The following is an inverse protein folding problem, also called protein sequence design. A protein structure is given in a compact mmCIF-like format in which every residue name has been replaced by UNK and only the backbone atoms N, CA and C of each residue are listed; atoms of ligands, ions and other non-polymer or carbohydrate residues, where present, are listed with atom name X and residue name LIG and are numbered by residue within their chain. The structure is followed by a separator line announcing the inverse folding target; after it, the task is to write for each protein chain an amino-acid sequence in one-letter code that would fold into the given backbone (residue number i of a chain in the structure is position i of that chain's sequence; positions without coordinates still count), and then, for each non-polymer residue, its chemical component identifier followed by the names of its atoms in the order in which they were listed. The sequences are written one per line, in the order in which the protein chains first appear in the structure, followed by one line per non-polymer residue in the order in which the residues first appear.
data_IF_367916322368
#
_entry.id   IF_367916322368
#
_cell.length_a   1.000
_cell.length_b   1.000
_cell.length_c   1.000
_cell.angle_alpha   90.00
_cell.angle_beta   90.00
_cell.angle_gamma   90.00
#
_symmetry.space_group_name_H-M   'P 1'
#
loop_
_entity.id
_entity.type
_entity.pdbx_description
1 polymer ?
#
# COMPACT_ATOMS: atom_id res chain seq x y z
N UNK A 1 1.59 -9.50 15.59
CA UNK A 1 1.42 -9.11 14.12
C UNK A 1 0.84 -10.61 13.66
N UNK A 2 0.45 -10.21 12.32
CA UNK A 2 -0.05 -11.38 11.55
C UNK A 2 1.10 -11.47 10.13
N UNK A 3 1.43 -12.75 10.26
CA UNK A 3 2.11 -12.98 8.92
C UNK A 3 2.11 -14.56 8.21
N UNK A 4 2.07 -14.68 7.22
CA UNK A 4 1.97 -15.94 6.56
C UNK A 4 3.49 -15.84 5.47
N UNK A 5 3.68 -17.49 5.58
CA UNK A 5 4.81 -17.86 4.77
C UNK A 5 4.42 -17.95 3.06
N UNK A 6 4.69 -16.65 2.33
CA UNK A 6 4.47 -16.87 0.50
C UNK A 6 5.47 -17.41 -0.11
N UNK A 7 4.98 -17.38 -1.45
CA UNK A 7 5.91 -18.40 -2.46
C UNK A 7 7.12 -17.41 -2.95
N UNK A 8 7.06 -16.28 -2.69
CA UNK A 8 8.48 -15.66 -3.28
C UNK A 8 9.96 -16.20 -2.82
N UNK A 9 10.30 -16.46 -3.76
CA UNK A 9 11.87 -17.01 -4.00
C UNK A 9 12.91 -16.53 -2.86
N UNK A 10 12.55 -15.67 -2.45
CA UNK A 10 13.69 -14.63 -1.82
C UNK A 10 13.35 -14.66 0.04
N UNK A 11 11.88 -15.04 -0.23
CA UNK A 11 11.28 -15.30 1.74
C UNK A 11 11.02 -14.11 1.72
N UNK A 12 10.28 -12.93 0.97
CA UNK A 12 10.23 -11.81 1.24
C UNK A 12 8.50 -11.88 1.04
N UNK A 13 7.57 -11.45 2.40
CA UNK A 13 6.29 -11.69 2.53
C UNK A 13 6.02 -10.05 3.06
N UNK A 14 4.33 -10.57 3.10
CA UNK A 14 4.01 -9.23 4.01
C UNK A 14 3.31 -9.45 4.78
N UNK A 15 3.24 -8.36 6.10
CA UNK A 15 2.93 -8.82 7.22
C UNK A 15 2.43 -7.23 8.18
N UNK A 16 1.43 -7.59 8.71
CA UNK A 16 0.44 -6.38 10.03
C UNK A 16 1.51 -6.83 10.94
N UNK A 17 1.94 -5.54 11.24
CA UNK A 17 2.34 -5.11 12.83
C UNK A 17 0.98 -4.22 13.30
N UNK A 18 0.28 -4.66 14.46
CA UNK A 18 -0.29 -3.58 15.31
C UNK A 18 0.07 -3.75 16.75
N UNK A 19 -1.34 -2.83 16.83
CA UNK A 19 -1.08 -2.80 18.62
C UNK A 19 -2.61 -3.01 18.50
N UNK A 20 -2.48 -4.08 19.79
CA UNK A 20 -3.76 -4.42 20.20
C UNK A 20 -4.97 -4.16 20.73
N UNK A 21 -4.33 -3.06 21.75
CA UNK A 21 -4.90 -2.13 22.37
C UNK A 21 -5.93 -1.09 21.30
N UNK A 22 -5.50 -0.45 20.21
CA UNK A 22 -6.35 0.23 19.42
C UNK A 22 -6.98 -1.19 17.93
N UNK A 23 -6.67 -2.15 17.35
CA UNK A 23 -7.31 -3.29 16.43
C UNK A 23 -7.34 -4.69 17.26
N UNK A 24 -8.01 -4.87 16.76
CA UNK A 24 -8.01 -6.71 17.54
C UNK A 24 -8.42 -7.29 16.07
N UNK A 25 -7.71 -8.53 15.96
CA UNK A 25 -8.12 -9.30 15.06
C UNK A 25 -9.20 -10.46 14.61
N UNK A 26 -10.00 -10.33 13.90
CA UNK A 26 -10.74 -11.22 13.88
C UNK A 26 -10.77 -12.93 13.15
N UNK A 27 -10.02 -12.31 11.89
CA UNK A 27 -10.00 -13.23 11.42
C UNK A 27 -8.24 -12.69 10.16
N UNK A 28 -7.70 -13.80 9.47
CA UNK A 28 -7.01 -13.32 8.43
C UNK A 28 -6.20 -14.78 7.98
N UNK A 29 -6.08 -14.61 6.47
CA UNK A 29 -5.63 -15.48 5.51
C UNK A 29 -4.54 -14.42 4.30
N UNK A 30 -3.59 -15.74 3.75
CA UNK A 30 -2.92 -14.73 2.67
C UNK A 30 -3.77 -15.45 1.39
N UNK A 31 -3.96 -14.68 0.15
CA UNK A 31 -4.24 -15.09 -0.62
C UNK A 31 -3.48 -15.41 -1.96
N UNK A 32 -3.02 -15.94 -2.61
CA UNK A 32 -2.04 -16.69 -3.42
C UNK A 32 -2.13 -15.68 -4.76
N UNK A 33 -1.46 -14.82 -5.04
CA UNK A 33 -1.25 -14.21 -6.40
C UNK A 33 -1.16 -15.45 -7.35
N UNK A 34 -2.06 -15.25 -8.20
CA UNK A 34 -2.27 -16.35 -10.03
C UNK A 34 -0.91 -15.46 -10.75
N UNK A 35 -0.51 -17.06 -10.91
CA UNK A 35 0.80 -16.45 -12.09
C UNK A 35 0.16 -15.45 -13.77
N UNK A 36 0.96 -14.34 -13.91
CA UNK A 36 0.74 -13.63 -15.50
C UNK A 36 1.15 -14.50 -16.19
N UNK A 37 0.49 -14.90 -17.38
CA UNK A 37 0.70 -15.36 -18.60
C UNK A 37 0.99 -16.74 -18.56
N UNK A 38 0.99 -17.54 -16.74
CA UNK A 38 1.12 -18.54 -16.63
C UNK A 38 2.85 -19.57 -16.21
N UNK A 39 3.58 -17.50 -15.78
CA UNK A 39 4.91 -17.79 -15.56
C UNK A 39 4.51 -18.24 -13.74
N UNK A 40 4.63 -19.53 -13.46
CA UNK A 40 5.08 -20.43 -12.45
C UNK A 40 5.89 -19.83 -11.41
N UNK A 41 7.25 -19.48 -12.26
CA UNK A 41 8.82 -18.78 -11.67
C UNK A 41 8.66 -18.37 -10.85
N UNK A 42 7.96 -17.18 -11.20
CA UNK A 42 8.31 -16.38 -10.66
C UNK A 42 6.59 -15.11 -10.02
N UNK A 43 6.80 -16.33 -8.91
CA UNK A 43 5.46 -16.25 -7.77
C UNK A 43 6.02 -14.97 -7.18
N UNK A 44 5.01 -14.38 -6.70
CA UNK A 44 5.25 -12.56 -6.17
C UNK A 44 4.13 -13.32 -4.42
N UNK A 45 4.09 -12.11 -3.45
CA UNK A 45 4.05 -12.59 -2.01
C UNK A 45 2.81 -12.89 -2.18
N UNK A 46 1.61 -12.50 -2.75
CA UNK A 46 0.42 -12.67 -2.48
C UNK A 46 -0.20 -11.43 -2.09
N UNK A 47 -1.56 -11.52 -1.44
CA UNK A 47 -2.28 -10.61 -0.96
C UNK A 47 -2.49 -11.62 0.95
N UNK A 48 -2.15 -10.48 1.65
CA UNK A 48 -2.24 -10.55 3.29
C UNK A 48 -3.64 -9.38 3.56
N UNK A 49 -4.46 -10.23 3.89
CA UNK A 49 -5.99 -9.84 4.40
C UNK A 49 -6.46 -10.22 5.65
N UNK A 50 -6.37 -8.87 6.61
CA UNK A 50 -6.77 -9.00 8.05
C UNK A 50 -8.03 -8.09 8.24
N UNK A 51 -8.94 -9.25 8.75
CA UNK A 51 -9.86 -8.40 8.96
C UNK A 51 -10.27 -8.14 10.93
N UNK A 52 -10.91 -7.26 11.40
CA UNK A 52 -10.96 -6.64 12.58
C UNK A 52 -11.86 -5.66 12.81
N UNK A 53 -11.52 -5.15 14.41
CA UNK A 53 -12.28 -4.06 14.99
C UNK A 53 -11.15 -3.13 15.51
N UNK A 54 -11.52 -1.68 14.81
CA UNK A 54 -10.83 -0.90 15.54
C UNK A 54 -11.92 0.24 15.66
N UNK A 55 -11.79 0.90 16.88
CA UNK A 55 -12.47 1.76 17.79
C UNK A 55 -14.05 1.65 17.54
N UNK A 56 -13.99 -0.02 17.43
CA UNK A 56 -15.64 -0.86 17.55
C UNK A 56 -16.37 -1.22 16.89
N UNK A 57 -15.62 -0.46 14.84
CA UNK A 57 -15.93 -0.51 13.58
C UNK A 57 -15.52 -1.83 13.33
N UNK A 58 -16.10 -2.82 11.93
CA UNK A 58 -15.11 -3.85 11.11
C UNK A 58 -14.37 -2.92 10.43
N UNK A 59 -13.10 -3.49 10.25
CA UNK A 59 -12.18 -2.60 9.81
C UNK A 59 -11.24 -3.84 8.61
N UNK A 60 -11.02 -4.07 7.73
CA UNK A 60 -10.00 -4.81 6.70
C UNK A 60 -9.14 -4.04 6.15
N UNK A 61 -7.85 -4.86 6.73
CA UNK A 61 -6.57 -4.46 5.69
C UNK A 61 -6.06 -5.22 5.05
N UNK A 62 -5.96 -5.06 4.03
CA UNK A 62 -4.76 -5.79 2.25
C UNK A 62 -3.92 -5.22 2.13
N UNK A 63 -2.96 -5.95 3.03
CA UNK A 63 -1.77 -5.94 2.92
C UNK A 63 -1.08 -6.07 1.38
N UNK A 64 -0.28 -5.88 0.72
CA UNK A 64 0.89 -5.87 -0.44
C UNK A 64 2.04 -5.56 -0.83
N UNK A 65 2.99 -6.45 -1.81
CA UNK A 65 4.00 -5.76 -2.23
C UNK A 65 3.60 -6.49 -3.57
N UNK A 66 3.31 -5.60 -4.54
CA UNK A 66 3.42 -6.04 -6.14
C UNK A 66 4.66 -6.32 -6.85
N UNK A 67 4.70 -6.50 -8.11
CA UNK A 67 6.25 -7.14 -8.85
C UNK A 67 6.60 -5.67 -9.35
N UNK A 68 8.08 -5.43 -8.92
CA UNK A 68 8.56 -4.26 -9.45
C UNK A 68 8.72 -3.99 -10.70
N UNK A 69 9.45 -2.68 -10.84
CA UNK A 69 9.16 -2.18 -12.30
C UNK A 69 10.59 -2.88 -13.02
N UNK A 70 11.27 -3.70 -12.78
CA UNK A 70 12.03 -4.78 -13.08
C UNK A 70 10.82 -5.42 -14.16
N UNK A 71 9.61 -5.81 -13.60
CA UNK A 71 9.01 -6.43 -14.73
C UNK A 71 8.05 -5.40 -15.07
N UNK A 72 7.38 -5.80 -16.46
CA UNK A 72 6.68 -4.68 -17.26
C UNK A 72 5.00 -4.87 -16.43
N UNK A 73 4.49 -3.12 -17.00
CA UNK A 73 3.38 -2.83 -16.40
C UNK A 73 2.39 -3.54 -16.10
N UNK A 74 1.86 -4.47 -17.09
CA UNK A 74 0.79 -5.71 -17.15
C UNK A 74 0.48 -6.63 -16.14
N UNK A 75 2.31 -7.12 -15.61
CA UNK A 75 1.80 -7.67 -14.50
C UNK A 75 1.46 -6.81 -12.81
N UNK A 76 1.48 -5.85 -12.99
CA UNK A 76 1.15 -4.78 -11.48
C UNK A 76 -0.24 -4.80 -11.98
N UNK A 77 -1.01 -4.26 -13.11
CA UNK A 77 -2.15 -4.59 -13.79
C UNK A 77 -2.97 -5.70 -13.37
N UNK A 78 -2.44 -6.88 -13.48
CA UNK A 78 -2.77 -8.15 -13.43
C UNK A 78 -2.87 -8.61 -11.62
N UNK A 79 -1.67 -7.91 -11.00
CA UNK A 79 -1.41 -7.81 -9.67
C UNK A 79 -3.36 -7.20 -8.94
N UNK A 80 -3.02 -5.88 -9.62
CA UNK A 80 -4.41 -4.87 -9.26
C UNK A 80 -5.57 -5.32 -9.59
N UNK A 81 -6.24 -5.74 -10.85
CA UNK A 81 -7.27 -7.05 -11.24
C UNK A 81 -7.79 -8.11 -10.44
N UNK A 82 -6.51 -8.42 -9.69
CA UNK A 82 -7.32 -9.71 -8.60
C UNK A 82 -7.32 -8.97 -7.42
N UNK A 83 -6.97 -8.22 -6.76
CA UNK A 83 -6.92 -7.05 -5.46
C UNK A 83 -8.35 -6.43 -5.94
N UNK A 84 -8.38 -6.21 -6.88
CA UNK A 84 -9.94 -5.55 -7.53
C UNK A 84 -11.03 -6.60 -7.02
N UNK A 85 -11.02 -7.78 -7.64
CA UNK A 85 -11.81 -8.42 -7.30
C UNK A 85 -12.10 -9.23 -6.12
N UNK A 86 -10.92 -9.23 -4.94
CA UNK A 86 -11.13 -9.78 -3.35
C UNK A 86 -11.49 -8.18 -2.73
N UNK A 87 -11.31 -6.75 -2.96
CA UNK A 87 -11.83 -6.08 -2.77
C UNK A 87 -13.27 -5.55 -2.87
N UNK A 88 -13.82 -6.04 -4.27
CA UNK A 88 -15.19 -6.36 -4.73
C UNK A 88 -16.12 -6.59 -3.83
N UNK A 89 -16.16 -8.09 -3.84
CA UNK A 89 -16.42 -9.07 -3.10
C UNK A 89 -16.42 -9.09 -1.15
N UNK A 90 -15.77 -7.91 -0.94
CA UNK A 90 -15.60 -7.61 0.43
C UNK A 90 -16.63 -6.49 0.54
N UNK A 91 -16.50 -5.63 -0.12
CA UNK A 91 -17.49 -4.69 -0.47
C UNK A 91 -19.27 -4.95 -0.37
N UNK A 92 -18.87 -6.28 -1.48
CA UNK A 92 -20.85 -6.47 -1.77
C UNK A 92 -21.15 -7.42 -0.21
N UNK A 93 -20.21 -7.74 0.10
CA UNK A 93 -20.74 -8.27 1.31
C UNK A 93 -20.87 -7.76 2.41
N UNK A 94 -19.96 -6.40 2.77
CA UNK A 94 -20.47 -5.65 3.76
C UNK A 94 -20.11 -4.19 3.04
N UNK A 95 -21.26 -2.96 2.56
CA UNK A 95 -20.68 -1.95 2.22
C UNK A 95 -20.45 -0.98 3.15
N UNK A 96 -20.30 -1.36 4.59
CA UNK A 96 -20.19 -0.53 5.37
C UNK A 96 -18.48 -0.86 6.09
N UNK A 97 -17.78 -1.31 5.33
CA UNK A 97 -16.52 -2.14 5.64
C UNK A 97 -15.92 -1.30 5.23
N UNK A 98 -15.15 -0.65 6.56
CA UNK A 98 -13.62 0.42 6.49
C UNK A 98 -12.53 -0.35 5.81
N UNK A 99 -12.52 -0.53 4.82
CA UNK A 99 -11.58 -1.36 3.55
C UNK A 99 -10.14 -0.33 3.63
N UNK A 100 -9.11 -1.13 3.61
CA UNK A 100 -7.78 -0.41 3.46
C UNK A 100 -6.87 -1.32 2.58
N UNK A 101 -6.36 -0.78 1.10
CA UNK A 101 -5.87 -1.60 0.59
C UNK A 101 -4.09 -1.09 0.33
N UNK A 102 -3.38 -1.44 1.03
CA UNK A 102 -1.65 -0.84 1.62
C UNK A 102 -0.73 -1.54 1.21
N UNK A 103 0.49 -1.18 0.92
CA UNK A 103 2.16 -1.39 1.27
C UNK A 103 2.73 -1.06 -0.25
N UNK A 104 4.00 -1.75 -0.83
CA UNK A 104 4.15 -1.55 -2.28
C UNK A 104 3.72 -1.60 -2.96
N UNK A 105 3.25 -0.53 -4.11
CA UNK A 105 2.84 -1.07 -5.41
C UNK A 105 3.68 -1.15 -6.65
N UNK A 106 4.60 -0.53 -6.45
CA UNK A 106 5.77 -0.13 -7.57
C UNK A 106 5.09 0.35 -8.94
N UNK A 107 3.74 1.03 -8.61
CA UNK A 107 3.68 2.06 -9.76
C UNK A 107 3.24 3.71 -8.53
N UNK A 108 3.23 4.40 -9.69
CA UNK A 108 2.85 5.81 -9.09
C UNK A 108 1.07 6.03 -9.03
N UNK A 109 0.70 7.02 -8.56
CA UNK A 109 -0.65 7.13 -7.90
C UNK A 109 -1.91 7.06 -9.29
N UNK A 110 -0.72 7.73 -10.34
CA UNK A 110 -2.48 7.91 -11.51
C UNK A 110 -1.82 6.50 -12.69
N UNK A 111 -0.83 5.80 -12.48
CA UNK A 111 -0.51 4.37 -13.23
C UNK A 111 -1.85 3.68 -13.84
N UNK A 112 -1.61 2.22 -14.79
CA UNK A 112 -2.81 1.72 -15.00
C UNK A 112 -3.56 1.21 -13.67
N UNK A 113 -2.37 0.44 -12.95
CA UNK A 113 -2.48 -0.54 -11.83
C UNK A 113 -3.66 0.01 -10.68
N UNK A 114 -2.78 1.59 -10.84
CA UNK A 114 -4.06 2.05 -9.04
C UNK A 114 -5.69 2.33 -10.42
N UNK A 115 -5.41 2.91 -11.44
CA UNK A 115 -6.95 2.84 -11.90
C UNK A 115 -7.97 1.28 -12.36
N UNK A 116 -6.90 0.57 -12.47
CA UNK A 116 -7.82 -0.68 -12.18
C UNK A 116 -8.06 -1.08 -10.60
N UNK A 117 -7.48 -1.28 -10.45
CA UNK A 117 -7.57 -1.17 -8.56
C UNK A 117 -9.22 -0.40 -8.57
N UNK A 118 -9.47 1.02 -9.12
CA UNK A 118 -10.61 1.98 -8.98
C UNK A 118 -9.61 2.72 -7.90
N UNK A 119 -8.54 3.16 -7.72
CA UNK A 119 -8.05 4.48 -7.19
C UNK A 119 -8.13 5.36 -7.73
N UNK A 120 -7.99 6.42 -6.82
CA UNK A 120 -8.97 8.06 -7.52
C UNK A 120 -8.24 9.41 -7.02
N UNK A 121 -7.67 10.31 -7.82
CA UNK A 121 -7.78 11.71 -6.76
C UNK A 121 -8.66 12.08 -6.06
N UNK A 122 -9.93 12.39 -6.29
CA UNK A 122 -10.96 12.87 -5.96
C UNK A 122 -11.80 11.88 -5.07
N UNK A 123 -12.70 12.33 -3.91
CA UNK A 123 -13.61 12.02 -3.43
C UNK A 123 -15.19 12.15 -3.97
N UNK A 124 -15.15 13.42 -4.69
CA UNK A 124 -16.54 13.55 -5.26
C UNK A 124 -16.47 12.52 -6.78
N UNK A 125 -18.16 12.19 -6.86
CA UNK A 125 -18.28 11.16 -7.50
C UNK A 125 -18.23 9.77 -7.37
N UNK A 126 -17.09 9.40 -6.56
CA UNK A 126 -16.67 8.43 -5.90
C UNK A 126 -17.81 6.92 -5.83
N UNK A 127 -18.00 5.88 -6.57
CA UNK A 127 -18.14 5.01 -6.12
C UNK A 127 -18.32 3.78 -5.24
N UNK A 128 -18.90 2.85 -4.82
CA UNK A 128 -19.11 2.34 -3.67
C UNK A 128 -17.85 1.04 -3.79
N UNK A 129 -17.55 0.87 -4.78
CA UNK A 129 -16.31 -0.03 -5.40
C UNK A 129 -15.08 0.62 -5.46
N UNK A 130 -14.89 2.12 -5.45
CA UNK A 130 -13.89 2.38 -5.60
C UNK A 130 -13.27 3.31 -4.37
N UNK A 131 -12.12 3.40 -4.34
CA UNK A 131 -10.75 3.95 -3.28
C UNK A 131 -10.57 5.20 -3.38
N UNK A 132 -10.19 6.26 -2.54
CA UNK A 132 -9.70 7.23 -2.49
C UNK A 132 -8.24 7.14 -2.35
N UNK A 133 -7.64 8.07 -3.16
CA UNK A 133 -6.47 8.14 -3.22
C UNK A 133 -5.78 9.19 -2.97
N UNK A 134 -5.10 9.43 -1.42
CA UNK A 134 -4.68 10.96 -1.57
C UNK A 134 -3.30 10.74 -1.89
N UNK A 135 -2.36 10.08 -2.11
CA UNK A 135 -1.22 9.95 -2.52
C UNK A 135 -0.81 10.72 -3.77
N UNK A 136 -1.66 10.74 -4.72
CA UNK A 136 -2.21 11.37 -6.12
C UNK A 136 -1.61 12.95 -5.73
N UNK A 137 -2.44 13.77 -5.16
CA UNK A 137 -1.92 14.95 -5.02
C UNK A 137 -1.07 15.23 -4.16
N UNK A 138 -0.02 14.41 -3.18
CA UNK A 138 1.10 14.50 -2.85
C UNK A 138 2.21 14.39 -3.74
N UNK A 139 1.65 13.56 -4.57
CA UNK A 139 3.05 12.85 -5.84
C UNK A 139 3.20 14.05 -6.67
N UNK A 140 1.80 14.64 -7.26
CA UNK A 140 1.46 15.46 -8.30
C UNK A 140 1.82 17.13 -8.12
N UNK A 141 1.14 17.36 -7.23
CA UNK A 141 1.12 18.59 -6.67
C UNK A 141 2.06 19.00 -5.87
N UNK A 142 2.66 18.67 -4.67
CA UNK A 142 3.96 18.33 -3.48
C UNK A 142 5.37 18.09 -4.13
N UNK A 143 5.18 17.29 -5.08
CA UNK A 143 6.41 16.94 -5.53
C UNK A 143 7.30 15.57 -4.32
N UNK A 144 6.50 14.90 -3.70
CA UNK A 144 6.94 14.57 -2.53
C UNK A 144 6.60 13.03 -3.01
N UNK A 145 7.80 11.82 -2.57
CA UNK A 145 7.48 10.77 -3.10
C UNK A 145 8.13 9.58 -1.87
N UNK A 146 7.91 8.18 -2.17
CA UNK A 146 8.65 7.48 -1.10
C UNK A 146 9.78 6.72 -1.81
N UNK A 147 10.46 6.72 -3.09
CA UNK A 147 11.55 6.71 -3.44
C UNK A 147 11.93 7.52 -4.26
N UNK A 148 13.44 7.82 -4.36
CA UNK A 148 14.17 8.61 -5.18
C UNK A 148 14.73 7.91 -6.19
N UNK A 149 14.50 7.62 -7.45
CA UNK A 149 15.14 6.98 -8.57
C UNK A 149 15.56 7.83 -9.06
N UNK A 150 16.98 7.89 -9.87
CA UNK A 150 17.28 8.80 -11.34
C UNK A 150 17.15 10.33 -11.01
N UNK A 151 17.13 10.90 -9.30
CA UNK A 151 16.69 12.08 -9.47
C UNK A 151 15.35 12.54 -9.62
N UNK A 152 13.99 11.26 -9.46
CA UNK A 152 12.69 11.62 -9.83
C UNK A 152 12.33 11.02 -8.45
N UNK A 153 11.80 11.87 -7.64
CA UNK A 153 10.04 11.05 -6.90
C UNK A 153 9.32 10.41 -7.80
N UNK A 154 9.24 8.89 -7.04
CA UNK A 154 8.14 8.18 -7.29
C UNK A 154 7.27 7.82 -5.84
N UNK A 155 5.90 7.59 -5.74
CA UNK A 155 5.07 7.28 -4.81
C UNK A 155 4.47 5.79 -4.41
N UNK A 156 5.57 4.85 -4.56
CA UNK A 156 4.65 3.41 -4.47
C UNK A 156 4.35 3.05 -3.50
N UNK A 157 4.90 3.03 -2.19
CA UNK A 157 4.16 2.83 -1.08
C UNK A 157 3.06 3.80 -0.89
N UNK A 158 1.69 3.07 -0.26
CA UNK A 158 0.75 3.95 -0.36
C UNK A 158 -0.72 2.99 0.75
N UNK A 159 -1.49 3.90 1.09
CA UNK A 159 -3.04 3.25 2.06
C UNK A 159 -3.84 3.77 0.76
N UNK A 160 -4.88 3.19 -0.24
CA UNK A 160 -5.86 3.89 -0.71
C UNK A 160 -6.85 2.99 0.56
N UNK A 161 -8.20 3.97 0.48
CA UNK A 161 -9.06 4.29 1.25
C UNK A 161 -10.67 3.88 0.68
N UNK A 162 -11.38 2.85 1.40
CA UNK A 162 -12.62 2.72 0.72
C UNK A 162 -13.98 3.77 0.89
N UNK A 163 -14.38 4.23 0.51
CA UNK A 163 -15.96 5.02 0.68
C UNK A 163 -16.08 5.36 1.95
N UNK A 164 -16.68 3.95 2.89
CA UNK A 164 -16.69 4.39 3.69
C UNK A 164 -16.22 4.79 5.24
N UNK A 165 -14.50 4.67 4.43
CA UNK A 165 -13.34 5.72 5.03
C UNK A 165 -13.53 7.12 5.02
N UNK A 166 -13.77 7.41 3.93
CA UNK A 166 -13.80 8.87 2.99
C UNK A 166 -14.75 9.21 3.49
N UNK A 167 -15.93 9.17 3.65
CA UNK A 167 -17.59 9.72 3.47
C UNK A 167 -18.44 9.65 4.81
N UNK A 168 -17.35 8.82 6.04
CA UNK A 168 -18.45 8.74 7.26
C UNK A 168 -18.18 10.52 7.80
N UNK A 169 -19.52 10.55 8.18
CA UNK A 169 -19.81 11.61 9.23
C UNK A 169 -19.61 11.17 10.25
N UNK A 170 -19.31 10.29 10.98
CA UNK A 170 -19.03 9.82 12.51
C UNK A 170 -18.64 8.60 12.80
N UNK A 171 -17.92 8.07 13.57
CA UNK A 171 -16.72 7.16 13.61
C UNK A 171 -16.06 7.44 13.02
N UNK A 172 -14.90 6.10 12.82
CA UNK A 172 -13.80 5.70 11.99
C UNK A 172 -13.40 6.58 11.01
N UNK A 173 -12.83 7.49 10.60
CA UNK A 173 -12.97 8.38 9.44
C UNK A 173 -11.67 9.01 9.46
N UNK A 174 -11.84 9.00 7.72
CA UNK A 174 -10.49 9.82 6.79
C UNK A 174 -10.13 11.37 7.82
N UNK A 175 -8.31 11.38 8.25
CA UNK A 175 -8.17 13.11 8.44
C UNK A 175 -7.47 13.37 7.57
N UNK A 176 -6.06 13.02 7.52
CA UNK A 176 -5.18 13.11 6.16
C UNK A 176 -3.89 11.98 6.21
N UNK A 177 -3.33 12.34 5.20
CA UNK A 177 -2.25 11.46 5.02
C UNK A 177 -0.58 12.24 4.99
N UNK A 178 0.27 11.76 4.77
CA UNK A 178 1.44 12.14 4.58
C UNK A 178 2.71 10.92 4.30
N UNK A 179 3.76 11.55 3.40
CA UNK A 179 5.02 10.89 3.65
C UNK A 179 6.02 11.45 4.96
N UNK A 180 6.69 10.32 5.56
CA UNK A 180 6.70 10.24 6.96
C UNK A 180 8.30 10.54 6.59
N UNK A 181 8.57 12.04 6.63
CA UNK A 181 10.27 12.48 6.21
C UNK A 181 10.73 12.98 7.59
N UNK A 182 11.40 12.41 7.96
CA UNK A 182 12.22 13.21 8.85
C UNK A 182 14.09 12.73 9.06
N UNK A 183 14.72 14.17 9.26
CA UNK A 183 16.08 14.02 9.02
C UNK A 183 16.93 13.03 9.43
N UNK A 184 16.62 12.08 9.88
CA UNK A 184 17.42 10.60 10.61
C UNK A 184 16.80 9.68 9.23
N UNK A 185 16.02 9.65 8.45
CA UNK A 185 15.35 8.91 7.06
C UNK A 185 16.30 9.25 5.77
N UNK A 186 16.69 10.47 6.08
CA UNK A 186 17.23 10.79 4.98
C UNK A 186 19.21 11.09 4.89
N UNK A 187 19.33 10.64 3.68
CA UNK A 187 20.72 10.83 3.46
C UNK A 187 21.36 12.47 3.41
N UNK A 188 22.09 12.69 4.19
CA UNK A 188 22.57 13.78 4.68
C UNK A 188 23.69 14.56 3.75
N UNK A 189 24.28 13.71 3.20
CA UNK A 189 25.47 14.15 2.22
C UNK A 189 25.58 13.43 0.68
N UNK A 190 26.67 13.51 0.12
CA UNK A 190 27.21 12.49 -0.62
C UNK A 190 26.57 12.99 -1.96
N UNK A 191 27.06 11.93 -2.91
CA UNK A 191 25.90 11.37 -4.10
C UNK A 191 24.30 11.64 -4.06
N UNK A 192 24.05 11.25 -2.75
CA UNK A 192 22.30 10.62 -2.57
C UNK A 192 21.79 11.66 -2.01
N UNK A 193 22.96 12.67 -1.21
CA UNK A 193 21.74 13.58 -0.70
C UNK A 193 20.37 14.06 -0.82
N UNK A 194 19.30 14.10 0.09
CA UNK A 194 18.26 13.81 -0.01
C UNK A 194 17.36 12.57 -0.23
N UNK A 195 17.90 11.71 -0.93
CA UNK A 195 17.69 9.95 -0.91
C UNK A 195 17.26 9.54 0.29
N UNK A 196 16.20 8.72 0.38
CA UNK A 196 15.96 8.01 1.51
C UNK A 196 17.21 7.03 1.84
N UNK A 197 17.75 7.18 3.65
CA UNK A 197 18.67 6.47 3.92
C UNK A 197 18.71 5.21 3.93
N UNK A 198 19.42 4.32 3.23
CA UNK A 198 19.04 2.63 2.87
C UNK A 198 19.56 2.39 3.61
N UNK A 199 19.74 1.05 3.61
CA UNK A 199 20.55 0.02 4.46
C UNK A 199 21.61 -0.51 3.91
N UNK A 200 21.65 -0.55 2.41
CA UNK A 200 22.98 -0.79 1.61
C UNK A 200 23.15 0.05 0.44
N UNK A 201 24.15 0.10 -0.16
CA UNK A 201 24.41 0.55 -1.34
C UNK A 201 25.33 -0.38 -1.92
N UNK A 202 24.40 -1.01 -2.55
CA UNK A 202 25.14 -2.18 -3.45
C UNK A 202 25.38 -3.28 -2.52
N UNK A 203 26.75 -3.66 -2.53
CA UNK A 203 27.16 -4.64 -1.35
C UNK A 203 27.80 -4.03 0.02
N UNK A 204 27.94 -2.27 -0.09
CA UNK A 204 27.87 -1.52 0.99
C UNK A 204 27.15 -1.34 1.96
N UNK A 205 27.56 -1.46 3.20
CA UNK A 205 26.52 -1.44 4.25
C UNK A 205 26.65 0.06 4.83
N UNK A 206 25.27 1.17 4.85
CA UNK A 206 25.67 2.23 4.73
C UNK A 206 24.51 2.64 6.27
N UNK A 207 24.15 1.66 7.21
CA UNK A 207 23.74 2.04 8.53
C UNK A 207 22.02 2.41 7.95
N UNK A 208 21.79 2.61 7.27
CA UNK A 208 20.04 3.66 6.96
C UNK A 208 19.15 2.70 7.08
N UNK A 209 17.81 2.86 7.60
CA UNK A 209 16.73 2.10 7.76
C UNK A 209 16.13 1.41 6.22
N UNK A 210 15.70 2.31 4.98
CA UNK A 210 15.48 1.76 4.06
C UNK A 210 15.30 2.52 2.80
N UNK A 211 15.08 2.34 0.97
CA UNK A 211 15.37 3.18 0.36
C UNK A 211 13.86 3.66 -0.08
N UNK A 212 12.81 2.99 0.01
CA UNK A 212 11.83 3.91 0.77
C UNK A 212 11.42 4.76 2.23
N UNK A 213 10.14 6.05 1.75
CA UNK A 213 9.96 6.38 2.96
C UNK A 213 8.47 5.97 3.48
N UNK A 214 8.31 5.77 4.54
CA UNK A 214 7.10 5.32 5.51
C UNK A 214 6.15 6.41 5.18
N UNK A 215 4.76 5.42 4.68
CA UNK A 215 3.67 6.27 4.43
C UNK A 215 2.79 6.15 5.13
N UNK A 216 2.01 7.69 6.02
CA UNK A 216 1.18 7.70 7.17
C UNK A 216 -0.15 7.73 6.95
N UNK A 217 -1.25 7.56 7.32
CA UNK A 217 -2.72 7.97 7.13
C UNK A 217 -3.35 8.09 8.58
N UNK A 218 -3.94 8.90 8.76
CA UNK A 218 -4.77 9.53 9.94
C UNK A 218 -6.17 9.55 10.17
N UNK A 219 -6.48 8.83 10.52
CA UNK A 219 -7.73 8.56 11.07
C UNK A 219 -8.22 9.28 12.65
N UNK A 220 -9.16 10.02 12.72
CA UNK A 220 -10.09 10.29 13.48
C UNK A 220 -11.79 9.69 13.67
N UNK A 221 -12.06 9.65 15.15
CA UNK A 221 -13.70 8.98 15.51
C UNK A 221 -14.30 10.15 15.46
#
# INVERSE_FOLDING_TARGET
FVHYEGPDRRGIDCALLYDPQQFTVTNSKLVLSTPFEGDTVHLTRGFLIVDGRMAGERVCFIVNHWPSRGAKSPVRVHAAKQVKALTDSLLREDKKLKLFVMGDMNDDPMDESMQTLGARKYVSGMKASQFYNPWWEILEDKGVGTLLYRGKWNLFDRIVLSRPVVKAKKGLRYDHSEVFIRDYLIQQDGKYKGAPLRTHGGRVWLNGYSDHLPTIVYLKK
#
